data_IF_220686060856
#
_entry.id   IF_220686060856
#
_cell.length_a   1.000
_cell.length_b   1.000
_cell.length_c   1.000
_cell.angle_alpha   90.00
_cell.angle_beta   90.00
_cell.angle_gamma   90.00
#
_symmetry.space_group_name_H-M   'P 1'
#
loop_
_entity.id
_entity.type
_entity.pdbx_description
1 polymer ?
#
# COMPACT_ATOMS: atom_id res chain seq x y z
N UNK A 1 37.64 22.13 14.76
CA UNK A 1 35.73 22.20 14.25
C UNK A 1 35.42 20.85 13.32
N UNK A 2 34.81 20.26 14.16
CA UNK A 2 34.46 18.85 13.38
C UNK A 2 32.74 19.27 12.94
N UNK A 3 32.82 19.57 11.59
CA UNK A 3 31.27 19.34 11.24
C UNK A 3 31.09 17.76 11.14
N UNK A 4 30.14 17.65 11.84
CA UNK A 4 29.07 16.37 11.96
C UNK A 4 28.20 16.98 11.60
N UNK A 5 27.67 16.57 10.08
CA UNK A 5 26.89 15.74 9.06
C UNK A 5 25.86 15.87 9.98
N UNK A 6 24.26 15.93 10.10
CA UNK A 6 23.22 15.70 10.83
C UNK A 6 22.49 14.52 9.85
N UNK A 7 23.21 13.37 10.74
CA UNK A 7 22.31 12.03 10.00
C UNK A 7 20.50 12.18 9.45
N UNK A 8 20.45 11.83 8.36
CA UNK A 8 18.73 12.34 8.04
C UNK A 8 17.86 11.43 8.70
N UNK A 9 17.04 11.41 9.05
CA UNK A 9 16.02 11.25 9.91
C UNK A 9 15.51 9.45 8.92
N UNK A 10 15.34 8.67 10.01
CA UNK A 10 15.13 7.44 9.53
C UNK A 10 13.18 7.60 9.08
N UNK A 11 12.90 7.28 8.09
CA UNK A 11 11.09 7.08 7.40
C UNK A 11 10.76 5.69 6.72
N UNK A 12 9.96 5.33 7.37
CA UNK A 12 9.25 4.20 6.58
C UNK A 12 7.74 4.14 6.03
N UNK A 13 7.46 4.22 5.08
CA UNK A 13 6.01 4.36 4.46
C UNK A 13 5.09 3.78 5.00
N UNK A 14 5.57 2.11 5.08
CA UNK A 14 4.99 0.87 5.27
C UNK A 14 4.53 0.29 4.15
N UNK A 15 4.21 -1.45 4.31
CA UNK A 15 4.32 -1.93 3.20
C UNK A 15 3.05 -1.42 2.08
N UNK A 16 3.14 -2.30 0.73
CA UNK A 16 2.36 -1.52 -0.07
C UNK A 16 0.92 -2.60 -0.11
N UNK A 17 0.24 -1.91 -0.40
CA UNK A 17 -1.49 -2.34 0.05
C UNK A 17 -2.34 -2.70 -1.27
N UNK A 18 -2.78 -3.53 -1.55
CA UNK A 18 -4.03 -3.84 -1.88
C UNK A 18 -5.82 -3.79 -1.38
N UNK A 19 -6.26 -2.99 -2.14
CA UNK A 19 -7.66 -2.51 -1.43
C UNK A 19 -8.48 -2.81 -2.76
N UNK A 20 -9.33 -2.82 -1.99
CA UNK A 20 -11.27 -2.75 -2.99
C UNK A 20 -11.80 -1.28 -2.72
N UNK A 21 -12.46 -1.25 -4.11
CA UNK A 21 -13.12 0.12 -4.13
C UNK A 21 -13.86 0.58 -3.05
N UNK A 22 -14.17 1.77 -2.78
CA UNK A 22 -14.77 2.09 -1.63
C UNK A 22 -14.43 1.97 -0.20
N UNK A 23 -12.97 1.16 -0.42
CA UNK A 23 -12.37 0.62 1.10
C UNK A 23 -11.76 1.82 1.80
N UNK A 24 -11.59 2.04 2.79
CA UNK A 24 -10.74 3.01 3.69
C UNK A 24 -9.57 2.61 4.03
N UNK A 25 -7.96 3.48 4.10
CA UNK A 25 -7.07 2.73 4.77
C UNK A 25 -6.34 4.09 5.18
N UNK A 26 -5.81 4.06 6.17
CA UNK A 26 -4.83 4.94 6.96
C UNK A 26 -3.42 4.65 6.74
N UNK A 27 -2.74 5.60 6.58
CA UNK A 27 -1.44 5.78 6.18
C UNK A 27 -0.40 6.34 7.88
N UNK A 28 0.06 5.19 8.09
CA UNK A 28 0.94 5.41 9.52
C UNK A 28 2.43 5.46 8.83
N UNK A 29 3.21 6.93 8.52
CA UNK A 29 4.78 6.41 8.55
C UNK A 29 4.93 5.94 9.76
N UNK A 30 6.28 5.68 10.13
CA UNK A 30 6.88 4.78 10.78
C UNK A 30 8.29 5.96 11.26
N UNK A 31 8.62 6.83 11.88
CA UNK A 31 9.49 7.75 12.06
C UNK A 31 10.08 7.73 13.41
N UNK A 32 10.89 6.80 13.98
CA UNK A 32 12.18 6.92 15.12
C UNK A 32 12.23 7.95 15.50
N UNK A 33 12.69 8.84 15.00
CA UNK A 33 13.45 10.02 15.50
C UNK A 33 12.61 11.25 15.43
N UNK A 34 11.08 11.12 15.49
CA UNK A 34 10.30 12.03 15.40
C UNK A 34 9.70 13.50 14.69
N UNK A 35 10.25 12.72 13.55
CA UNK A 35 10.56 13.90 12.12
C UNK A 35 9.49 13.98 12.41
N UNK A 36 9.26 15.23 11.83
CA UNK A 36 8.11 16.08 10.76
C UNK A 36 7.51 15.33 9.80
N UNK A 37 6.60 15.15 9.71
CA UNK A 37 6.23 14.02 8.21
C UNK A 37 5.41 14.28 7.32
N UNK A 38 5.35 14.94 6.41
CA UNK A 38 3.97 15.38 5.44
C UNK A 38 4.16 14.20 4.25
N UNK A 39 2.65 13.60 4.23
CA UNK A 39 2.45 12.72 2.56
C UNK A 39 1.74 13.78 1.65
N UNK A 40 2.29 13.21 0.11
CA UNK A 40 1.62 13.82 -1.12
C UNK A 40 0.49 13.25 -0.72
N UNK A 41 -0.31 13.85 -2.21
CA UNK A 41 -1.80 13.65 -2.39
C UNK A 41 -2.89 14.03 -1.63
N UNK A 42 -2.49 14.91 -0.74
CA UNK A 42 -3.71 15.33 0.29
C UNK A 42 -3.77 14.53 1.46
N UNK A 43 -2.89 13.37 1.43
CA UNK A 43 -3.17 12.43 3.07
C UNK A 43 -2.40 13.36 4.48
N UNK A 44 -2.97 12.90 5.31
CA UNK A 44 -3.05 13.16 6.60
C UNK A 44 -2.46 12.03 7.51
N UNK A 45 -1.16 11.87 7.94
CA UNK A 45 -0.62 10.64 8.46
C UNK A 45 -1.76 10.40 9.75
N UNK A 46 -1.65 9.36 10.01
CA UNK A 46 -3.01 8.16 11.02
C UNK A 46 -3.97 9.22 11.19
N UNK A 47 -4.77 9.30 9.50
CA UNK A 47 -6.23 9.77 9.30
C UNK A 47 -6.64 8.83 8.28
N UNK A 48 -7.50 8.23 8.17
CA UNK A 48 -7.85 7.55 7.09
C UNK A 48 -9.06 7.91 6.05
N UNK A 49 -8.92 7.83 4.49
CA UNK A 49 -9.09 8.16 3.49
C UNK A 49 -9.29 7.27 2.58
N UNK A 50 -10.03 7.23 1.65
CA UNK A 50 -10.53 6.82 0.78
C UNK A 50 -10.09 6.92 -0.77
N UNK A 51 -8.21 5.83 -1.22
CA UNK A 51 -8.23 6.16 -2.24
C UNK A 51 -8.99 6.00 -3.39
N UNK A 52 -8.00 6.25 -4.97
CA UNK A 52 -9.03 6.42 -5.90
C UNK A 52 -8.80 5.02 -6.65
N UNK A 53 -9.75 4.68 -7.35
CA UNK A 53 -9.60 3.58 -7.97
C UNK A 53 -8.15 3.24 -8.93
N UNK A 54 -7.69 2.16 -9.00
CA UNK A 54 -6.55 1.90 -9.33
C UNK A 54 -5.15 1.93 -8.16
N UNK A 55 -3.74 1.84 -9.08
CA UNK A 55 -2.34 2.18 -8.43
C UNK A 55 -2.15 3.59 -8.31
N UNK A 56 -2.29 3.80 -7.31
CA UNK A 56 -1.54 5.51 -6.40
C UNK A 56 -0.49 4.92 -5.70
N UNK A 57 0.90 5.62 -5.69
CA UNK A 57 2.14 6.14 -5.10
C UNK A 57 1.79 6.98 -4.22
N UNK A 58 2.31 6.90 -3.03
CA UNK A 58 2.20 8.00 -1.94
C UNK A 58 3.70 7.98 -1.50
N UNK A 59 3.85 8.80 -1.43
CA UNK A 59 5.50 9.38 -0.69
C UNK A 59 5.38 10.03 0.60
N UNK A 60 6.26 9.69 1.78
CA UNK A 60 6.28 10.32 2.85
C UNK A 60 7.35 10.86 2.81
N UNK A 61 7.55 12.49 3.67
CA UNK A 61 8.75 12.87 3.50
C UNK A 61 8.87 13.25 4.89
N UNK A 62 9.82 12.98 5.63
CA UNK A 62 10.31 13.13 7.19
C UNK A 62 11.09 14.52 7.11
N UNK A 63 11.05 15.67 8.00
CA UNK A 63 11.92 16.46 8.10
C UNK A 63 12.47 16.61 9.60
N UNK A 64 13.86 16.50 9.33
CA UNK A 64 14.33 16.70 11.28
C UNK A 64 15.49 17.63 10.98
N UNK A 65 15.58 18.64 12.12
CA UNK A 65 16.62 19.73 12.30
C UNK A 65 17.04 20.17 10.65
N UNK A 66 16.29 20.55 9.61
CA UNK A 66 16.81 20.65 8.42
C UNK A 66 16.86 19.79 7.38
N UNK A 67 17.47 18.47 8.18
CA UNK A 67 17.43 17.22 7.20
C UNK A 67 16.29 16.61 6.69
N UNK A 68 16.02 16.14 5.19
CA UNK A 68 15.22 15.44 4.87
C UNK A 68 15.31 14.01 4.34
N UNK A 69 14.44 13.32 4.67
CA UNK A 69 14.77 11.88 3.96
C UNK A 69 13.20 11.51 4.22
N UNK A 70 12.85 10.79 2.53
CA UNK A 70 11.39 10.00 2.14
C UNK A 70 11.44 8.83 2.14
N UNK A 71 10.01 8.46 2.02
CA UNK A 71 10.41 7.14 1.31
C UNK A 71 8.57 7.32 0.59
N UNK A 72 8.44 5.50 -0.02
CA UNK A 72 7.44 5.69 -1.08
C UNK A 72 7.03 3.60 -0.76
N UNK A 73 5.62 4.10 -0.75
CA UNK A 73 4.35 3.14 -0.84
C UNK A 73 3.26 3.23 -2.28
N UNK A 74 2.63 1.77 -2.04
CA UNK A 74 1.48 2.04 -3.39
C UNK A 74 0.49 1.17 -3.16
N UNK A 75 -0.26 2.15 -3.48
CA UNK A 75 -1.77 1.35 -2.87
C UNK A 75 -2.32 1.25 -4.25
N UNK A 76 -2.65 -0.17 -4.43
CA UNK A 76 -3.62 -0.59 -5.62
C UNK A 76 -5.33 -0.78 -5.17
N UNK A 77 -6.09 -0.18 -5.80
CA UNK A 77 -7.24 -0.28 -5.27
C UNK A 77 -8.28 -1.19 -6.67
N UNK A 78 -8.58 -2.36 -6.28
CA UNK A 78 -9.22 -2.93 -7.52
C UNK A 78 -10.11 -2.40 -7.64
N UNK A 79 -11.40 -2.12 -8.75
CA UNK A 79 -12.55 -2.15 -8.99
C UNK A 79 -13.41 -3.10 -8.45
N UNK A 80 -14.60 -2.66 -8.28
CA UNK A 80 -15.83 -3.08 -8.09
C UNK A 80 -16.11 -3.86 -9.04
N UNK A 81 -16.38 -4.90 -9.43
CA UNK A 81 -17.09 -5.81 -10.28
C UNK A 81 -18.71 -6.22 -9.49
N UNK A 82 -19.91 -5.06 -10.36
CA UNK A 82 -20.96 -5.97 -9.73
C UNK A 82 -21.38 -7.34 -9.90
N UNK A 83 -21.29 -7.84 -8.41
CA UNK A 83 -21.39 -9.38 -8.26
C UNK A 83 -20.59 -9.95 -8.12
N UNK A 84 -18.94 -9.41 -7.84
CA UNK A 84 -17.87 -10.30 -7.34
C UNK A 84 -17.70 -9.47 -6.08
N UNK A 85 -17.92 -10.17 -4.98
CA UNK A 85 -16.97 -9.00 -3.74
C UNK A 85 -15.53 -9.02 -3.76
N UNK A 86 -15.18 -8.15 -3.25
CA UNK A 86 -13.46 -8.21 -3.33
C UNK A 86 -12.68 -9.67 -2.49
N UNK A 87 -12.04 -10.41 -3.32
CA UNK A 87 -11.45 -11.35 -3.03
C UNK A 87 -10.72 -10.93 -1.87
N UNK A 88 -11.40 -11.04 -0.35
CA UNK A 88 -10.74 -10.96 1.00
C UNK A 88 -10.14 -12.61 1.02
N UNK A 89 -10.12 -13.91 0.53
CA UNK A 89 -10.01 -14.88 0.06
C UNK A 89 -9.85 -15.54 -0.86
N UNK A 90 -9.30 -15.41 -2.00
CA UNK A 90 -9.01 -16.09 -3.11
C UNK A 90 -8.10 -17.33 -2.82
N UNK A 91 -8.55 -18.53 -2.31
CA UNK A 91 -7.61 -19.54 -1.81
C UNK A 91 -8.41 -20.23 -3.48
N UNK A 92 -7.56 -19.72 -4.67
CA UNK A 92 -7.61 -20.40 -5.90
C UNK A 92 -7.49 -21.71 -5.25
N UNK A 93 -7.81 -22.75 -4.47
CA UNK A 93 -7.60 -24.25 -5.10
C UNK A 93 -8.05 -24.19 -6.88
N UNK A 94 -7.11 -24.76 -7.30
CA UNK A 94 -7.07 -25.40 -8.38
C UNK A 94 -7.72 -26.85 -8.24
N UNK A 95 -9.05 -26.89 -7.77
CA UNK A 95 -9.53 -28.27 -8.12
C UNK A 95 -9.65 -28.82 -9.35
N UNK A 96 -9.34 -28.86 -10.41
CA UNK A 96 -8.82 -30.05 -11.24
C UNK A 96 -9.01 -31.31 -10.50
N UNK A 97 -9.96 -31.86 -9.80
CA UNK A 97 -10.68 -33.10 -9.97
C UNK A 97 -11.20 -33.35 -11.09
N UNK A 98 -10.40 -34.18 -11.66
CA UNK A 98 -10.69 -34.80 -12.85
C UNK A 98 -12.18 -34.29 -13.76
N UNK A 99 -11.92 -33.74 -14.95
CA UNK A 99 -12.77 -33.89 -16.42
C UNK A 99 -12.34 -35.33 -16.35
N UNK A 100 -13.64 -36.44 -16.64
CA UNK A 100 -13.32 -37.51 -16.59
C UNK A 100 -12.84 -37.33 -18.15
N UNK A 101 -11.98 -38.20 -18.92
CA UNK A 101 -11.61 -38.49 -19.86
C UNK A 101 -12.95 -38.75 -20.91
N UNK A 102 -12.91 -38.03 -21.61
CA UNK A 102 -14.12 -38.44 -22.95
C UNK A 102 -13.52 -39.55 -23.53
N UNK A 103 -14.11 -41.22 -23.41
CA UNK A 103 -13.71 -41.91 -24.32
C UNK A 103 -15.19 -42.21 -25.36
N UNK A 104 -14.44 -41.29 -26.47
CA UNK A 104 -14.92 -41.15 -27.81
C UNK A 104 -15.15 -42.83 -27.67
N UNK A 105 -16.10 -43.39 -28.30
CA UNK A 105 -16.28 -44.08 -29.43
C UNK A 105 -15.86 -45.43 -29.52
N UNK A 106 -16.70 -46.48 -29.42
CA UNK A 106 -16.91 -47.73 -30.13
C UNK A 106 -18.28 -48.32 -29.85
#
# INVERSE_FOLDING_TARGET
MTLTDPNPPAIDAGADQVLCEGATTTLNAINPDGATVTWDNGVTDGTAFTPPVGTTTYTVTANLAGCTNSDQMTITVTPSITGLTCPGALTATCDITEQPAYADYN
#
